data_IF_755042566510
#
_entry.id   IF_755042566510
#
_cell.length_a   1.000
_cell.length_b   1.000
_cell.length_c   1.000
_cell.angle_alpha   90.00
_cell.angle_beta   90.00
_cell.angle_gamma   90.00
#
_symmetry.space_group_name_H-M   'P 1'
#
loop_
_entity.id
_entity.type
_entity.pdbx_description
1 polymer ?
#
# COMPACT_ATOMS: atom_id res chain seq x y z
N UNK A 1 5.93 17.80 21.31
CA UNK A 1 7.36 17.06 20.99
C UNK A 1 7.01 16.19 19.61
N UNK A 2 6.04 15.17 19.96
CA UNK A 2 5.74 14.11 18.80
C UNK A 2 5.25 14.58 17.53
N UNK A 3 4.15 15.59 17.45
CA UNK A 3 3.87 16.04 16.23
C UNK A 3 4.97 17.00 15.48
N UNK A 4 6.09 17.70 15.97
CA UNK A 4 6.92 18.24 15.55
C UNK A 4 7.99 16.80 14.64
N UNK A 5 8.23 15.84 14.90
CA UNK A 5 8.73 14.52 14.76
C UNK A 5 8.52 14.49 13.38
N UNK A 6 7.36 13.91 13.99
CA UNK A 6 6.07 13.65 12.48
C UNK A 6 5.75 14.54 11.02
N UNK A 7 5.95 15.79 11.88
CA UNK A 7 6.14 17.02 10.32
C UNK A 7 7.29 16.98 9.80
N UNK A 8 8.35 16.73 10.53
CA UNK A 8 10.05 16.66 10.09
C UNK A 8 9.95 15.33 9.05
N UNK A 9 9.51 14.10 9.36
CA UNK A 9 9.91 13.23 8.89
C UNK A 9 8.55 13.27 7.66
N UNK A 10 7.71 14.05 7.75
CA UNK A 10 7.26 14.01 6.88
C UNK A 10 7.19 15.04 5.33
N UNK A 11 7.62 16.12 6.09
CA UNK A 11 8.85 17.42 5.23
C UNK A 11 9.83 16.88 4.23
N UNK A 12 10.48 15.61 4.68
CA UNK A 12 11.47 14.72 4.16
C UNK A 12 10.67 14.01 3.12
N UNK A 13 10.27 12.91 3.27
CA UNK A 13 9.45 12.22 2.07
C UNK A 13 7.74 12.79 1.22
N UNK A 14 7.64 14.50 1.44
CA UNK A 14 6.83 14.78 0.67
C UNK A 14 6.93 15.15 -0.73
N UNK A 15 8.71 15.31 -1.10
CA UNK A 15 8.88 15.19 -2.26
C UNK A 15 8.84 13.84 -2.92
N UNK A 16 9.19 12.82 -2.44
CA UNK A 16 9.63 11.64 -3.46
C UNK A 16 7.55 10.99 -3.61
N UNK A 17 7.01 11.14 -2.46
CA UNK A 17 5.53 10.71 -2.37
C UNK A 17 5.09 11.63 -3.52
N UNK A 18 5.16 13.13 -3.42
CA UNK A 18 4.12 13.85 -4.22
C UNK A 18 4.36 13.30 -5.83
N UNK A 19 6.16 13.13 -5.95
CA UNK A 19 6.37 12.81 -7.50
C UNK A 19 5.65 10.98 -7.40
N UNK A 20 5.78 10.31 -6.84
CA UNK A 20 4.84 8.82 -7.01
C UNK A 20 3.58 9.11 -7.20
N UNK A 21 2.47 9.99 -6.48
CA UNK A 21 1.31 10.29 -6.49
C UNK A 21 1.13 11.06 -8.59
N UNK A 22 2.35 11.88 -8.32
CA UNK A 22 1.87 12.63 -10.05
C UNK A 22 2.33 11.56 -11.15
N UNK A 23 2.71 10.84 -10.84
CA UNK A 23 3.45 9.83 -11.99
C UNK A 23 1.76 8.63 -11.99
N UNK A 24 1.00 7.85 -11.15
CA UNK A 24 -0.08 6.89 -11.18
C UNK A 24 -0.79 8.20 -11.47
N UNK A 25 -1.31 9.57 -10.83
CA UNK A 25 -2.60 10.63 -11.56
C UNK A 25 -2.49 10.76 -13.11
N UNK A 26 -0.89 10.79 -13.35
CA UNK A 26 -0.83 11.24 -15.38
C UNK A 26 -0.78 9.50 -15.90
N UNK A 27 -0.71 8.71 -15.19
CA UNK A 27 -1.37 7.10 -16.17
C UNK A 27 -2.10 6.65 -16.23
N UNK A 28 -3.13 7.33 -15.18
CA UNK A 28 -3.90 6.46 -14.93
C UNK A 28 -5.10 8.22 -15.90
N UNK A 29 -4.50 9.32 -15.86
CA UNK A 29 -5.29 10.38 -16.98
C UNK A 29 -5.25 10.27 -18.31
N UNK A 30 -3.83 9.55 -18.80
CA UNK A 30 -3.68 9.14 -19.64
C UNK A 30 -4.12 8.51 -21.15
N UNK A 31 -4.09 6.92 -19.37
CA UNK A 31 -5.58 5.97 -19.90
C UNK A 31 -6.52 6.28 -20.03
N UNK A 32 -7.45 7.08 -18.98
CA UNK A 32 -8.83 7.31 -19.47
C UNK A 32 -8.96 8.23 -20.52
N UNK A 33 -8.36 9.17 -21.09
CA UNK A 33 -8.05 9.93 -22.24
C UNK A 33 -8.25 9.23 -23.59
N UNK A 34 -6.78 8.13 -23.51
CA UNK A 34 -7.02 7.41 -24.56
C UNK A 34 -7.92 6.23 -24.61
N UNK A 35 -9.00 5.97 -23.58
CA UNK A 35 -9.94 5.16 -23.55
C UNK A 35 -11.22 5.39 -24.07
N UNK A 36 -11.16 6.98 -23.80
CA UNK A 36 -12.18 8.07 -24.03
C UNK A 36 -12.26 8.68 -25.70
N UNK A 37 -11.20 8.29 -26.23
CA UNK A 37 -10.87 8.93 -27.69
C UNK A 37 -11.37 7.64 -28.18
N UNK A 38 -10.76 6.54 -27.77
CA UNK A 38 -10.87 5.34 -28.71
C UNK A 38 -12.59 4.41 -28.87
N UNK A 39 -13.39 4.63 -27.39
CA UNK A 39 -14.85 4.92 -27.45
C UNK A 39 -15.72 5.79 -28.39
N UNK A 40 -15.34 6.74 -28.50
CA UNK A 40 -15.54 8.21 -29.45
C UNK A 40 -15.48 7.70 -31.11
N UNK A 41 -14.27 6.77 -31.46
CA UNK A 41 -14.31 6.35 -32.51
C UNK A 41 -14.95 5.01 -33.14
N UNK A 42 -15.05 3.80 -32.12
CA UNK A 42 -15.72 2.94 -32.60
C UNK A 42 -17.42 3.36 -32.31
N UNK A 43 -18.03 4.36 -32.25
CA UNK A 43 -19.10 4.58 -31.72
C UNK A 43 -19.47 5.32 -33.07
N UNK A 44 -18.40 6.27 -33.65
CA UNK A 44 -18.81 6.63 -34.89
C UNK A 44 -18.60 5.97 -36.19
N UNK A 45 -18.76 5.08 -36.25
CA UNK A 45 -18.21 3.93 -36.96
C UNK A 45 -16.93 4.26 -38.18
N UNK A 46 -15.98 4.88 -37.88
CA UNK A 46 -14.74 4.83 -38.47
C UNK A 46 -13.85 3.68 -37.98
N UNK A 47 -13.50 2.99 -39.18
CA UNK A 47 -12.09 2.42 -38.95
C UNK A 47 -10.97 2.64 -38.06
N UNK A 48 -11.24 2.55 -36.65
CA UNK A 48 -9.88 2.88 -35.97
C UNK A 48 -8.38 2.07 -36.40
N UNK A 49 -7.72 3.22 -36.69
CA UNK A 49 -6.22 2.77 -37.41
C UNK A 49 -5.57 1.48 -36.51
N UNK A 50 -4.89 0.75 -36.85
CA UNK A 50 -4.24 -0.24 -36.01
C UNK A 50 -3.08 -0.04 -35.21
N UNK A 51 -2.52 1.41 -35.40
CA UNK A 51 -1.39 2.27 -35.12
C UNK A 51 -2.27 2.47 -33.71
N UNK A 52 -3.48 3.19 -33.73
CA UNK A 52 -4.17 3.90 -32.57
C UNK A 52 -4.59 2.56 -31.35
N UNK A 53 -4.81 1.55 -32.35
CA UNK A 53 -5.27 0.34 -31.08
C UNK A 53 -3.86 0.02 -30.24
N UNK A 54 -2.81 -0.57 -31.32
CA UNK A 54 -1.72 -1.05 -30.30
C UNK A 54 -1.26 0.11 -29.63
N UNK A 55 -1.22 1.54 -29.67
CA UNK A 55 -0.65 2.54 -28.67
C UNK A 55 -1.97 2.52 -27.65
N UNK A 56 -3.10 2.80 -27.84
CA UNK A 56 -3.83 2.31 -26.89
C UNK A 56 -3.66 0.92 -25.33
N UNK A 57 -3.10 -0.35 -26.23
CA UNK A 57 -3.27 -1.41 -25.36
C UNK A 57 -2.01 -1.26 -24.91
N UNK A 58 -0.45 -0.61 -25.38
CA UNK A 58 0.45 -0.49 -24.74
C UNK A 58 0.45 0.82 -23.84
N UNK A 59 -0.41 1.54 -23.57
CA UNK A 59 -0.41 2.68 -22.59
C UNK A 59 -1.67 2.12 -21.60
N UNK A 60 -2.69 1.05 -21.76
CA UNK A 60 -3.19 0.47 -20.65
C UNK A 60 -2.55 -0.35 -20.06
N UNK A 61 -1.74 -1.18 -20.43
CA UNK A 61 -0.68 -1.96 -19.73
C UNK A 61 0.76 -1.83 -19.21
N UNK A 62 0.95 -0.52 -19.58
CA UNK A 62 1.87 0.66 -18.72
C UNK A 62 1.02 1.20 -17.81
N UNK A 63 0.03 1.46 -17.65
CA UNK A 63 -0.62 2.14 -16.42
C UNK A 63 -0.78 1.07 -15.62
N UNK A 64 -1.21 -0.16 -16.20
CA UNK A 64 -1.52 -1.59 -15.05
C UNK A 64 -0.11 -1.85 -14.42
N UNK A 65 0.96 -1.85 -15.34
CA UNK A 65 2.10 -2.31 -14.11
C UNK A 65 2.57 -0.66 -13.63
N UNK A 66 2.56 -0.05 -13.82
CA UNK A 66 2.71 1.52 -13.24
C UNK A 66 2.53 1.81 -12.11
N UNK A 67 0.78 1.98 -11.90
CA UNK A 67 0.48 1.50 -10.57
C UNK A 67 0.96 0.74 -9.43
N UNK A 68 1.06 -0.75 -9.54
CA UNK A 68 1.44 -1.60 -8.31
C UNK A 68 2.97 -1.38 -7.89
N UNK A 69 3.91 -0.98 -9.30
CA UNK A 69 5.16 -0.66 -9.09
C UNK A 69 5.44 0.50 -8.53
N UNK A 70 4.50 1.77 -8.23
CA UNK A 70 4.79 2.95 -7.54
C UNK A 70 4.23 2.46 -6.45
N UNK A 71 3.33 1.59 -5.80
CA UNK A 71 2.91 0.39 -4.42
C UNK A 71 4.03 0.30 -4.07
N UNK A 72 4.61 -0.69 -4.80
CA UNK A 72 5.81 -1.08 -4.10
C UNK A 72 7.24 0.20 -3.89
N UNK A 73 7.23 0.53 -4.56
CA UNK A 73 8.76 1.59 -4.83
C UNK A 73 8.12 2.88 -3.27
N UNK A 74 6.58 2.94 -3.07
CA UNK A 74 6.49 4.00 -2.03
C UNK A 74 6.43 2.73 -0.45
N UNK A 75 6.61 1.43 -0.49
CA UNK A 75 7.18 0.75 0.50
C UNK A 75 8.72 1.02 0.60
N UNK A 76 9.21 0.57 -0.30
CA UNK A 76 10.85 0.57 -0.50
C UNK A 76 11.42 2.04 -0.21
N UNK A 77 10.78 2.86 -0.49
CA UNK A 77 10.97 4.00 -0.12
C UNK A 77 11.06 4.60 1.53
N UNK A 78 9.83 4.04 2.12
CA UNK A 78 9.62 4.02 3.50
C UNK A 78 10.43 3.49 4.15
N UNK A 79 11.16 2.21 3.82
CA UNK A 79 11.74 1.42 4.58
C UNK A 79 13.34 1.87 4.29
N UNK A 80 13.56 2.68 2.69
CA UNK A 80 14.95 3.28 2.67
C UNK A 80 15.41 4.43 3.73
N UNK A 81 14.32 5.44 3.59
CA UNK A 81 14.37 6.33 4.44
C UNK A 81 14.12 6.27 5.93
N UNK A 82 13.59 4.86 6.39
CA UNK A 82 13.42 4.15 7.94
C UNK A 82 15.30 4.09 8.30
N UNK A 83 15.80 3.32 7.67
CA UNK A 83 17.37 2.72 7.91
C UNK A 83 18.17 4.02 7.71
N UNK A 84 17.98 4.97 6.52
CA UNK A 84 18.90 6.59 6.45
C UNK A 84 18.47 7.07 8.08
N UNK A 85 17.45 7.60 8.55
CA UNK A 85 17.02 8.11 9.59
C UNK A 85 17.96 7.48 10.57
N UNK A 86 17.80 6.43 11.18
CA UNK A 86 18.39 5.27 11.91
C UNK A 86 19.76 5.32 12.20
N UNK A 87 20.10 3.99 10.91
CA UNK A 87 21.41 3.24 10.77
C UNK A 87 22.23 4.14 10.17
N UNK A 88 22.37 5.46 9.62
CA UNK A 88 23.67 6.17 9.25
C UNK A 88 23.96 6.93 9.70
N UNK A 89 25.11 8.21 9.34
CA UNK A 89 25.36 9.12 10.26
C UNK A 89 24.32 10.42 10.62
N UNK A 90 23.26 10.67 9.91
CA UNK A 90 22.09 10.85 9.92
C UNK A 90 21.29 10.45 11.57
N UNK A 91 21.85 9.09 11.80
CA UNK A 91 21.04 8.17 12.77
C UNK A 91 21.68 8.81 14.36
N UNK A 92 22.80 9.43 14.20
CA UNK A 92 23.90 9.87 15.40
C UNK A 92 23.00 11.16 15.65
N UNK A 93 22.92 12.39 14.95
CA UNK A 93 22.11 13.54 15.22
C UNK A 93 20.37 13.23 15.51
N UNK A 94 19.78 12.47 15.15
CA UNK A 94 18.36 11.79 15.41
C UNK A 94 18.69 11.00 17.25
N UNK A 95 19.70 10.74 17.70
CA UNK A 95 19.73 10.11 19.02
C UNK A 95 19.80 11.02 19.99
N UNK A 96 20.54 11.94 19.30
CA UNK A 96 21.45 13.03 20.33
C UNK A 96 20.00 13.82 20.52
N UNK A 97 18.82 14.04 19.83
CA UNK A 97 17.66 15.15 20.26
C UNK A 97 17.15 14.67 21.75
N UNK A 98 16.76 15.59 22.80
CA UNK A 98 16.42 15.09 24.13
C UNK A 98 14.74 14.18 23.94
N UNK A 99 14.56 13.35 22.84
CA UNK A 99 13.48 13.05 22.74
C UNK A 99 13.27 10.99 23.24
N UNK A 100 12.24 10.55 23.09
CA UNK A 100 11.97 9.33 23.83
C UNK A 100 12.28 8.67 22.71
N UNK A 101 13.16 7.23 22.53
CA UNK A 101 12.85 6.26 21.60
C UNK A 101 11.73 6.13 21.21
N UNK A 102 10.56 5.60 21.86
CA UNK A 102 9.10 4.96 21.75
C UNK A 102 8.90 6.36 20.39
N UNK A 103 9.00 7.72 20.68
CA UNK A 103 7.92 8.96 20.06
C UNK A 103 8.97 8.64 18.24
N UNK A 104 10.36 8.53 18.41
CA UNK A 104 11.05 8.23 17.52
C UNK A 104 10.44 6.89 16.54
N UNK A 105 10.09 5.99 17.06
CA UNK A 105 9.88 5.15 16.32
C UNK A 105 8.83 5.11 15.38
N UNK A 106 6.96 5.70 16.71
CA UNK A 106 6.36 5.64 16.21
C UNK A 106 6.17 7.06 15.54
N UNK A 107 7.01 8.22 15.45
CA UNK A 107 6.80 8.68 14.26
C UNK A 107 6.82 8.53 12.89
N UNK A 108 8.01 7.43 13.26
CA UNK A 108 8.54 7.22 11.77
C UNK A 108 7.62 5.92 11.06
N UNK A 109 6.81 5.03 12.07
CA UNK A 109 6.13 4.32 11.60
C UNK A 109 4.25 4.87 11.54
N UNK A 110 4.07 5.91 11.78
CA UNK A 110 3.24 6.41 11.45
C UNK A 110 3.33 7.45 10.24
N UNK A 111 4.45 8.12 9.70
CA UNK A 111 4.94 8.59 8.37
C UNK A 111 4.99 7.47 7.93
N UNK A 112 5.83 6.63 7.57
CA UNK A 112 5.28 5.56 6.80
C UNK A 112 3.58 5.04 6.51
N UNK A 113 3.40 4.77 7.49
CA UNK A 113 1.26 4.57 6.63
C UNK A 113 1.05 5.56 6.46
N UNK A 114 1.00 6.49 6.53
CA UNK A 114 0.21 8.00 5.53
C UNK A 114 0.70 7.99 4.38
N UNK A 115 2.30 8.10 4.14
CA UNK A 115 3.38 7.60 2.61
C UNK A 115 2.33 6.74 1.70
N UNK A 116 2.13 4.90 2.67
CA UNK A 116 1.31 4.20 1.80
C UNK A 116 -0.02 4.40 1.36
N UNK A 117 -0.58 5.28 2.73
CA UNK A 117 -2.22 5.72 2.70
C UNK A 117 -2.55 6.39 1.21
N UNK A 118 -1.49 7.46 1.07
CA UNK A 118 -1.31 8.46 -0.07
C UNK A 118 -1.12 8.30 -1.35
N UNK A 119 -0.15 6.93 -1.56
CA UNK A 119 0.13 6.48 -2.54
C UNK A 119 -1.40 5.66 -2.87
N UNK A 120 -2.22 5.23 -2.13
CA UNK A 120 -2.96 3.61 -2.31
C UNK A 120 -4.12 5.04 -2.76
N UNK A 121 -4.21 6.19 -1.91
CA UNK A 121 -5.44 7.14 -2.68
C UNK A 121 -5.51 7.60 -3.89
N UNK A 122 -3.88 7.76 -4.04
CA UNK A 122 -3.36 8.52 -5.37
C UNK A 122 -3.68 7.25 -6.59
N UNK A 123 -3.89 6.14 -6.13
CA UNK A 123 -4.24 4.81 -6.96
C UNK A 123 -5.54 4.75 -7.12
N UNK A 124 -6.34 4.94 -5.97
CA UNK A 124 -7.83 4.78 -6.56
C UNK A 124 -8.45 6.32 -7.13
N UNK A 125 -8.03 6.79 -7.10
CA UNK A 125 -8.07 8.17 -7.81
C UNK A 125 -7.46 8.13 -9.29
N UNK A 126 -6.76 7.74 -9.65
CA UNK A 126 -6.09 7.20 -11.25
C UNK A 126 -7.24 6.01 -11.94
N UNK A 127 -7.60 4.90 -10.58
CA UNK A 127 -8.51 4.15 -11.46
C UNK A 127 -10.18 4.94 -11.51
N UNK A 128 -10.33 5.76 -10.88
CA UNK A 128 -11.49 6.65 -10.91
C UNK A 128 -11.48 7.67 -11.75
N UNK A 129 -10.33 8.07 -12.36
CA UNK A 129 -9.99 9.04 -13.50
C UNK A 129 -10.02 8.44 -14.67
N UNK A 130 -9.74 7.76 -14.93
CA UNK A 130 -9.69 6.51 -15.85
C UNK A 130 -10.74 5.98 -15.74
N UNK A 131 -11.69 5.65 -14.80
CA UNK A 131 -13.14 4.75 -15.90
C UNK A 131 -14.38 6.00 -16.23
N UNK A 132 -14.07 7.21 -15.25
CA UNK A 132 -14.63 8.35 -15.22
C UNK A 132 -15.03 8.70 -16.53
N UNK A 133 -13.51 9.23 -17.40
CA UNK A 133 -13.06 9.89 -18.22
C UNK A 133 -13.51 8.78 -18.71
N UNK A 134 -13.25 7.78 -19.61
CA UNK A 134 -13.72 6.74 -20.24
C UNK A 134 -15.76 6.31 -20.46
N UNK A 135 -16.20 6.55 -19.39
CA UNK A 135 -17.29 6.70 -19.48
C UNK A 135 -18.33 7.67 -19.59
N UNK A 136 -17.35 8.79 -19.27
CA UNK A 136 -17.93 10.52 -20.19
C UNK A 136 -17.92 10.77 -21.31
N UNK A 137 -17.10 9.57 -22.04
CA UNK A 137 -16.81 9.56 -23.54
C UNK A 137 -18.41 8.66 -24.90
N UNK A 138 -19.23 8.04 -23.74
CA UNK A 138 -20.40 7.75 -24.53
C UNK A 138 -21.42 8.20 -24.53
N UNK A 139 -21.72 7.91 -25.78
CA UNK A 139 -22.87 9.07 -26.43
C UNK A 139 -24.19 8.42 -26.50
N UNK A 140 -24.32 9.76 -24.89
CA UNK A 140 -25.62 9.14 -24.03
C UNK A 140 -26.85 9.55 -24.60
N UNK A 141 -26.75 10.08 -25.31
CA UNK A 141 -28.14 10.42 -26.52
C UNK A 141 -28.77 8.92 -27.29
N UNK A 142 -27.39 8.64 -27.51
CA UNK A 142 -27.96 6.99 -28.54
C UNK A 142 -28.18 6.00 -26.99
N UNK A 143 -27.67 5.92 -26.60
CA UNK A 143 -27.68 5.02 -25.29
C UNK A 143 -29.31 4.96 -24.88
N UNK A 144 -29.47 3.60 -25.36
CA UNK A 144 -31.62 3.28 -25.29
C UNK A 144 -31.80 3.24 -23.61
N UNK A 145 -32.78 3.50 -23.33
CA UNK A 145 -33.43 3.76 -22.06
C UNK A 145 -33.43 2.29 -20.88
N UNK A 146 -33.39 1.49 -21.95
CA UNK A 146 -33.26 0.16 -20.96
C UNK A 146 -32.07 -0.09 -20.99
N UNK A 147 -30.59 0.76 -21.30
CA UNK A 147 -29.02 0.39 -20.85
C UNK A 147 -29.51 1.13 -19.29
N UNK A 148 -29.89 2.38 -19.28
CA UNK A 148 -29.98 3.19 -17.90
C UNK A 148 -30.94 2.68 -17.12
N UNK A 149 -32.02 2.42 -17.50
CA UNK A 149 -32.99 1.24 -16.32
C UNK A 149 -31.82 -0.01 -15.92
N UNK A 150 -31.29 -0.88 -16.86
CA UNK A 150 -30.36 -1.56 -16.45
C UNK A 150 -28.97 -1.07 -15.15
N UNK A 151 -28.76 -0.23 -15.88
CA UNK A 151 -27.32 0.89 -14.91
C UNK A 151 -27.87 1.61 -13.85
N UNK A 152 -29.00 1.54 -13.85
CA UNK A 152 -29.78 1.97 -12.66
C UNK A 152 -30.25 1.37 -11.67
N UNK A 153 -30.76 0.11 -11.99
CA UNK A 153 -31.21 -1.42 -11.36
C UNK A 153 -29.91 -1.75 -10.43
N UNK A 154 -28.73 -1.84 -11.59
CA UNK A 154 -27.47 -2.17 -10.81
C UNK A 154 -26.94 -1.81 -9.68
N UNK A 155 -26.93 -0.24 -9.89
CA UNK A 155 -26.07 0.54 -9.13
C UNK A 155 -27.24 0.63 -8.05
N UNK A 156 -28.33 0.57 -8.13
CA UNK A 156 -29.20 0.40 -6.93
C UNK A 156 -28.86 -0.76 -6.04
N UNK A 157 -28.85 -1.93 -6.63
CA UNK A 157 -28.90 -3.36 -5.68
C UNK A 157 -27.55 -2.93 -5.30
N UNK A 158 -26.34 -2.77 -6.26
CA UNK A 158 -25.15 -2.38 -5.12
C UNK A 158 -25.11 -1.70 -4.43
N UNK A 159 -25.98 -0.32 -4.16
CA UNK A 159 -25.50 0.41 -3.30
C UNK A 159 -26.39 -0.03 -2.00
N UNK A 160 -27.82 -0.56 -1.96
CA UNK A 160 -28.23 -1.50 -0.98
C UNK A 160 -27.35 -2.66 -0.37
N UNK A 161 -26.73 -3.60 -1.20
CA UNK A 161 -25.86 -4.56 -0.79
C UNK A 161 -24.84 -3.87 -0.25
N UNK A 162 -24.26 -2.72 -0.52
CA UNK A 162 -22.99 -2.31 0.05
C UNK A 162 -23.43 -1.65 1.20
N UNK A 163 -24.52 -1.10 1.56
CA UNK A 163 -25.16 -1.00 2.96
C UNK A 163 -25.52 -1.84 3.70
N UNK A 164 -26.30 -2.94 3.39
CA UNK A 164 -26.25 -4.36 4.29
C UNK A 164 -25.23 -4.77 4.34
N UNK A 165 -24.18 -4.90 3.92
CA UNK A 165 -22.68 -5.71 3.71
C UNK A 165 -21.72 -4.54 4.45
N UNK A 166 -22.16 -3.25 4.79
CA UNK A 166 -21.09 -2.24 5.49
C UNK A 166 -20.27 -2.78 6.70
N UNK A 167 -21.04 -3.81 7.76
CA UNK A 167 -20.03 -4.12 9.03
C UNK A 167 -19.47 -5.09 8.44
N UNK A 168 -19.60 -5.80 7.43
CA UNK A 168 -18.90 -7.19 7.04
C UNK A 168 -17.62 -6.02 6.02
N UNK A 169 -17.43 -5.37 5.53
CA UNK A 169 -16.85 -3.97 4.35
C UNK A 169 -15.64 -3.63 5.31
N UNK A 170 -16.62 -3.25 6.28
CA UNK A 170 -15.38 -2.20 7.79
C UNK A 170 -14.86 -3.63 8.06
N UNK A 171 -15.35 -4.53 8.49
CA UNK A 171 -14.46 -5.78 9.14
C UNK A 171 -13.05 -6.39 8.37
N UNK A 172 -13.66 -5.97 6.86
CA UNK A 172 -12.42 -6.92 6.22
C UNK A 172 -11.08 -6.03 5.75
N UNK A 173 -11.90 -4.48 5.64
CA UNK A 173 -11.05 -3.26 5.06
C UNK A 173 -10.29 -2.94 6.84
N UNK A 174 -10.41 -3.18 8.25
CA UNK A 174 -9.82 -3.56 8.81
C UNK A 174 -8.79 -4.59 9.44
N UNK A 175 -9.73 -5.84 8.80
CA UNK A 175 -8.14 -6.94 8.61
C UNK A 175 -7.06 -6.68 7.53
N UNK A 176 -7.29 -5.69 6.73
CA UNK A 176 -6.26 -5.65 5.27
C UNK A 176 -5.82 -4.53 5.79
N UNK A 177 -5.92 -3.75 6.51
CA UNK A 177 -5.46 -2.59 7.19
C UNK A 177 -4.19 -3.10 8.59
N UNK A 178 -4.49 -3.86 9.06
CA UNK A 178 -4.13 -4.89 9.94
C UNK A 178 -2.70 -5.62 9.54
N UNK A 179 -3.46 -6.33 8.52
CA UNK A 179 -2.37 -7.34 7.30
C UNK A 179 -0.94 -6.34 7.10
N UNK A 180 -1.54 -5.19 6.51
CA UNK A 180 -0.42 -3.83 5.73
C UNK A 180 0.24 -4.04 7.10
N UNK A 181 -0.06 -2.83 8.07
CA UNK A 181 0.52 -2.38 9.07
C UNK A 181 1.64 -3.85 9.76
N UNK A 182 0.80 -5.08 9.87
CA UNK A 182 1.80 -6.07 10.19
C UNK A 182 3.00 -6.49 9.27
N UNK A 183 2.99 -6.63 7.80
CA UNK A 183 3.65 -6.51 7.03
C UNK A 183 4.90 -5.26 7.24
N UNK A 184 4.60 -4.41 7.36
CA UNK A 184 5.06 -2.88 7.49
C UNK A 184 6.18 -2.87 8.76
N UNK A 185 5.69 -3.45 10.15
CA UNK A 185 6.96 -3.46 11.45
C UNK A 185 8.06 -4.25 10.81
N UNK A 186 7.37 -5.61 10.53
CA UNK A 186 7.96 -7.15 10.14
C UNK A 186 9.16 -6.56 9.04
N UNK A 187 9.01 -5.68 7.95
CA UNK A 187 9.99 -5.35 7.52
C UNK A 187 10.70 -4.26 7.72
N UNK A 188 10.31 -3.35 8.46
CA UNK A 188 11.05 -2.33 9.84
C UNK A 188 11.96 -3.55 10.96
N UNK A 189 11.65 -4.44 11.24
CA UNK A 189 12.47 -5.20 11.97
C UNK A 189 13.28 -5.77 11.62
N UNK A 190 12.76 -6.11 10.26
CA UNK A 190 14.34 -7.16 9.54
C UNK A 190 15.53 -6.09 9.14
N UNK A 191 14.96 -4.54 8.60
CA UNK A 191 16.10 -3.93 8.27
C UNK A 191 16.79 -3.48 9.72
N UNK A 192 16.05 -3.39 10.53
CA UNK A 192 16.98 -2.97 11.84
C UNK A 192 17.65 -4.19 12.40
N UNK A 193 17.16 -5.43 12.39
CA UNK A 193 18.38 -6.60 12.70
C UNK A 193 19.25 -6.83 11.76
N UNK A 194 18.96 -6.64 10.16
CA UNK A 194 20.25 -6.62 9.31
C UNK A 194 21.10 -5.33 9.31
N UNK A 195 20.49 -4.29 9.87
CA UNK A 195 21.49 -3.22 10.29
C UNK A 195 22.40 -2.86 11.54
N UNK A 196 22.20 -3.97 12.51
CA UNK A 196 22.82 -4.35 13.48
C UNK A 196 24.02 -5.69 13.66
N UNK A 197 23.01 -6.35 12.34
CA UNK A 197 23.77 -7.71 12.35
C UNK A 197 24.87 -7.90 11.58
N UNK A 198 24.77 -7.03 10.26
CA UNK A 198 25.55 -7.39 9.17
C UNK A 198 26.48 -5.83 8.41
N UNK A 199 27.84 -5.51 9.07
CA UNK A 199 27.90 -4.45 8.63
C UNK A 199 28.47 -4.13 7.52
N UNK A 200 28.71 -5.26 6.65
CA UNK A 200 29.10 -5.27 5.40
C UNK A 200 27.82 -5.19 4.11
N UNK A 201 26.91 -6.09 4.58
CA UNK A 201 26.00 -6.11 3.78
C UNK A 201 24.45 -6.12 4.71
N UNK A 202 24.16 -5.10 4.98
CA UNK A 202 22.65 -4.89 5.92
C UNK A 202 21.50 -5.05 4.87
N UNK A 203 21.58 -5.10 4.25
CA UNK A 203 20.50 -5.16 2.93
C UNK A 203 19.92 -6.49 2.91
N UNK A 204 21.53 -7.07 2.46
CA UNK A 204 20.78 -8.64 2.17
C UNK A 204 20.73 -9.64 3.47
N UNK A 205 20.93 -9.15 4.73
CA UNK A 205 20.53 -9.54 5.85
C UNK A 205 19.55 -9.58 6.31
N UNK A 206 19.11 -8.32 5.97
CA UNK A 206 17.67 -7.78 5.78
C UNK A 206 16.63 -8.60 5.48
N UNK A 207 16.73 -8.83 3.94
CA UNK A 207 16.23 -9.64 3.42
C UNK A 207 16.04 -11.36 4.08
N UNK A 208 17.48 -11.84 4.53
CA UNK A 208 17.37 -12.98 5.04
C UNK A 208 16.71 -13.28 5.88
N UNK A 209 16.31 -12.08 7.02
CA UNK A 209 16.14 -12.15 8.14
C UNK A 209 14.18 -12.05 7.72
N UNK A 210 13.90 -11.09 7.20
CA UNK A 210 12.27 -11.02 6.46
C UNK A 210 11.94 -12.64 6.10
N UNK A 211 12.54 -12.78 4.81
CA UNK A 211 12.06 -14.40 4.46
C UNK A 211 12.15 -15.33 5.90
N UNK A 212 13.40 -15.60 6.72
CA UNK A 212 13.19 -16.60 7.84
C UNK A 212 11.93 -16.24 9.03
N UNK A 213 11.60 -14.99 9.18
CA UNK A 213 10.83 -14.96 9.87
C UNK A 213 9.56 -14.93 9.56
N UNK A 214 8.77 -14.86 8.17
CA UNK A 214 8.00 -14.92 6.97
C UNK A 214 7.91 -16.47 7.09
N UNK A 215 8.72 -17.52 6.67
CA UNK A 215 8.69 -18.96 7.34
C UNK A 215 8.04 -19.08 8.25
N UNK A 216 8.61 -18.82 9.62
CA UNK A 216 8.20 -18.98 10.84
C UNK A 216 6.57 -18.69 11.03
N UNK A 217 6.57 -17.23 10.88
CA UNK A 217 4.81 -16.78 10.75
C UNK A 217 4.50 -17.83 9.76
N UNK A 218 4.32 -18.35 8.46
CA UNK A 218 3.98 -19.42 7.59
C UNK A 218 3.54 -20.76 8.03
N UNK A 219 4.46 -21.39 8.80
CA UNK A 219 4.50 -22.73 9.47
C UNK A 219 3.31 -22.53 10.95
N UNK A 220 3.66 -21.02 11.87
CA UNK A 220 2.43 -21.18 12.78
C UNK A 220 0.89 -20.73 12.68
N UNK A 221 0.87 -20.06 11.03
CA UNK A 221 -0.39 -19.58 10.67
C UNK A 221 -1.09 -21.06 10.04
N UNK A 222 -0.38 -22.19 9.39
CA UNK A 222 -0.81 -23.49 8.82
C UNK A 222 -1.04 -24.55 10.29
N UNK A 223 -0.02 -24.18 11.26
CA UNK A 223 -0.34 -25.07 12.48
C UNK A 223 -1.81 -24.67 13.26
N UNK A 224 -1.73 -23.58 13.24
CA UNK A 224 -3.04 -22.67 13.96
C UNK A 224 -4.29 -23.14 13.01
N UNK A 225 -3.94 -23.02 11.89
CA UNK A 225 -5.27 -23.61 10.52
C UNK A 225 -5.66 -24.78 11.24
N UNK A 226 -4.61 -26.47 10.74
CA UNK A 226 -4.68 -27.46 10.75
C UNK A 226 -5.40 -27.90 12.02
N UNK A 227 -5.04 -27.17 13.45
CA UNK A 227 -5.64 -27.38 14.84
C UNK A 227 -6.93 -26.98 14.62
N UNK A 228 -7.36 -25.69 13.72
CA UNK A 228 -8.63 -25.38 13.64
C UNK A 228 -9.61 -26.36 13.02
N UNK A 229 -9.21 -27.11 12.36
CA UNK A 229 -10.45 -27.79 11.68
C UNK A 229 -11.50 -28.26 12.20
N UNK A 230 -11.87 -28.11 13.79
CA UNK A 230 -13.28 -28.04 14.19
C UNK A 230 -13.94 -26.73 13.90
N UNK A 231 -13.36 -25.88 13.37
CA UNK A 231 -13.97 -24.38 13.94
C UNK A 231 -14.26 -23.82 12.74
N UNK A 232 -15.37 -23.71 12.53
CA UNK A 232 -16.25 -22.74 11.32
C UNK A 232 -15.20 -22.01 10.81
N UNK A 233 -15.36 -21.15 9.01
CA UNK A 233 -14.65 -20.51 8.50
C UNK A 233 -14.77 -19.35 8.92
N UNK A 234 -15.33 -18.33 10.52
CA UNK A 234 -15.33 -16.96 10.66
C UNK A 234 -14.05 -17.30 11.74
N UNK A 235 -13.77 -18.16 12.57
CA UNK A 235 -12.61 -18.48 13.48
C UNK A 235 -10.97 -17.98 12.48
N UNK A 236 -11.38 -18.88 11.38
CA UNK A 236 -10.28 -19.10 10.74
C UNK A 236 -9.72 -17.47 10.12
N UNK A 237 -10.36 -16.59 10.20
CA UNK A 237 -10.02 -15.25 9.61
C UNK A 237 -9.75 -14.33 11.18
N UNK A 238 -10.59 -14.50 12.39
CA UNK A 238 -9.93 -13.80 13.61
C UNK A 238 -8.43 -14.60 14.08
N UNK A 239 -8.42 -16.25 13.57
CA UNK A 239 -6.81 -16.11 13.89
C UNK A 239 -5.68 -15.57 13.10
N UNK A 240 -5.85 -14.97 11.84
CA UNK A 240 -5.58 -14.08 10.86
C UNK A 240 -5.07 -12.42 11.80
N UNK A 241 -6.02 -12.38 12.08
CA UNK A 241 -5.90 -11.18 12.87
C UNK A 241 -5.16 -11.04 14.24
N UNK A 242 -5.42 -12.19 15.03
CA UNK A 242 -4.32 -12.40 15.90
C UNK A 242 -2.98 -12.23 16.10
N UNK A 243 -2.42 -13.19 14.79
CA UNK A 243 -1.15 -13.42 14.52
C UNK A 243 -0.60 -12.09 14.12
N UNK A 244 -1.71 -11.26 13.25
CA UNK A 244 -1.24 -9.65 12.72
C UNK A 244 -1.08 -9.27 14.19
N UNK A 245 -1.94 -8.86 14.76
CA UNK A 245 -1.20 -7.88 16.18
C UNK A 245 -0.49 -8.30 17.28
N UNK A 246 0.03 -10.04 17.31
CA UNK A 246 1.44 -10.60 17.53
C UNK A 246 1.97 -9.91 17.20
N UNK A 247 2.22 -10.31 15.80
CA UNK A 247 3.76 -9.56 14.89
C UNK A 247 3.52 -8.14 15.14
N UNK A 248 2.78 -7.33 15.04
CA UNK A 248 3.03 -5.66 15.54
C UNK A 248 3.57 -5.40 16.70
N UNK A 249 2.80 -5.91 17.92
CA UNK A 249 3.45 -5.98 19.13
C UNK A 249 4.67 -6.11 19.30
N UNK A 250 4.88 -7.54 18.93
CA UNK A 250 6.21 -8.16 19.38
C UNK A 250 7.01 -7.73 18.36
N UNK A 251 6.91 -7.23 16.69
CA UNK A 251 8.30 -6.54 16.33
C UNK A 251 8.30 -5.05 16.41
N UNK A 252 7.40 -4.70 17.39
CA UNK A 252 7.29 -3.12 17.35
C UNK A 252 8.38 -3.02 19.04
N UNK A 253 8.17 -4.26 20.29
CA UNK A 253 9.15 -4.22 21.22
C UNK A 253 10.18 -4.88 20.56
N UNK A 254 10.28 -5.56 20.04
CA UNK A 254 11.74 -6.07 19.64
C UNK A 254 12.42 -5.16 18.66
N UNK A 255 11.63 -4.48 18.31
CA UNK A 255 13.05 -3.19 17.36
C UNK A 255 12.97 -2.03 18.38
N UNK A 256 12.09 -1.88 19.19
CA UNK A 256 12.68 -0.92 20.67
C UNK A 256 13.89 -1.14 21.20
N UNK A 257 13.78 -3.25 21.48
CA UNK A 257 14.47 -3.70 22.43
C UNK A 257 16.28 -3.16 21.64
N UNK A 258 16.19 -3.52 19.89
CA UNK A 258 17.74 -3.37 19.57
C UNK A 258 18.04 -1.94 19.58
N UNK A 259 17.38 -1.26 19.34
CA UNK A 259 17.81 0.02 19.26
C UNK A 259 17.93 0.56 20.40
N UNK A 260 17.36 0.49 21.62
CA UNK A 260 17.81 0.88 22.64
C UNK A 260 19.08 0.13 23.10
N UNK A 261 19.28 -1.00 22.63
CA UNK A 261 20.50 -1.31 23.89
C UNK A 261 21.71 -1.90 23.34
N UNK A 262 21.47 -2.19 21.51
CA UNK A 262 22.65 -3.18 20.79
C UNK A 262 22.72 -1.95 19.80
N UNK A 263 22.11 -1.21 19.44
CA UNK A 263 23.28 0.51 18.87
C UNK A 263 23.58 0.84 18.91
N UNK A 264 24.95 0.10 18.62
CA UNK A 264 26.91 0.90 18.74
C UNK A 264 26.83 1.74 18.00
N UNK A 265 26.71 3.15 17.73
CA UNK A 265 27.06 4.25 16.37
C UNK A 265 28.06 4.32 16.47
N UNK A 266 29.22 3.44 16.65
CA UNK A 266 30.74 3.39 16.33
C UNK A 266 31.02 2.72 15.02
#
# INVERSE_FOLDING_TARGET
MFGKLLKAEWRSSRRTVGILCAVILIAGLLAGLMGAWMLRLSVSDKPVPDLLQVSFVLLVMAAVITVPMACVASVFYALYRFYRSRFTEEGYLTYTLPVNNHQLMLSSILASVLEILLVLLAAALAVALCGGLTLSALPWEEVSEDFFATVSRYAGAMGQSLLENLPEILRVLGMLFLMALSQLIMLMLAVTIGAIAAKKHPILMAFAVYYGIGILRGIVGILVIAGSDRITGGLAMGTMDVISVITILGGYFAMYYLTSRKLNLS
#
